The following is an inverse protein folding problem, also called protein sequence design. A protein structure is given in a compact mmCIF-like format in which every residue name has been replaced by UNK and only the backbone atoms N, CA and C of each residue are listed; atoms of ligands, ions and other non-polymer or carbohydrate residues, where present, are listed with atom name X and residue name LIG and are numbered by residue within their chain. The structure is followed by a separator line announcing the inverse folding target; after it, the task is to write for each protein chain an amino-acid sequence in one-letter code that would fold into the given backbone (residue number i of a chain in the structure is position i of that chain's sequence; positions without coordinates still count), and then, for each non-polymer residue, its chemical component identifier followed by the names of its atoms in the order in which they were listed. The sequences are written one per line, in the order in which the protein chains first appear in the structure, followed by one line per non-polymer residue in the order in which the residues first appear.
data_IF_968710828982
#
_entry.id   IF_968710828982
#
_cell.length_a   1.000
_cell.length_b   1.000
_cell.length_c   1.000
_cell.angle_alpha   90.00
_cell.angle_beta   90.00
_cell.angle_gamma   90.00
#
_symmetry.space_group_name_H-M   'P 1'
#
loop_
_entity.id
_entity.type
_entity.pdbx_description
1 polymer ?
#
# COMPACT_ATOMS: atom_id res chain seq x y z
N UNK A 1 -19.73 81.91 21.92
CA UNK A 1 -19.52 80.91 23.23
C UNK A 1 -20.55 79.92 23.72
N UNK A 2 -19.95 78.76 23.95
CA UNK A 2 -20.39 77.31 24.60
C UNK A 2 -19.57 76.13 24.11
N UNK A 3 -18.88 75.66 25.03
CA UNK A 3 -18.37 74.65 25.33
C UNK A 3 -18.95 73.09 24.85
N UNK A 4 -18.17 72.34 24.86
CA UNK A 4 -18.30 70.51 25.11
C UNK A 4 -18.30 69.73 24.41
N UNK A 5 -16.70 69.66 23.75
CA UNK A 5 -16.43 68.08 24.84
C UNK A 5 -16.87 66.54 24.55
N UNK A 6 -16.02 66.08 23.91
CA UNK A 6 -15.51 64.29 24.49
C UNK A 6 -16.55 63.49 23.58
N UNK A 7 -15.96 62.23 22.89
CA UNK A 7 -15.86 61.24 23.66
C UNK A 7 -14.93 60.08 22.64
N UNK A 8 -13.38 60.10 22.24
CA UNK A 8 -13.10 58.90 22.24
C UNK A 8 -13.32 57.55 22.95
N UNK A 9 -13.60 56.41 22.07
CA UNK A 9 -13.76 55.16 22.95
C UNK A 9 -12.99 53.94 21.60
N UNK A 10 -11.69 53.66 22.32
CA UNK A 10 -11.06 52.82 21.69
C UNK A 10 -11.49 50.96 21.71
N UNK A 11 -11.85 50.24 20.95
CA UNK A 11 -12.80 49.34 21.54
C UNK A 11 -12.09 48.20 20.22
N UNK A 12 -11.18 47.26 20.80
CA UNK A 12 -10.73 45.40 20.87
C UNK A 12 -10.41 45.43 19.15
N UNK A 13 -8.84 45.18 19.55
CA UNK A 13 -8.10 44.45 18.96
C UNK A 13 -8.90 43.04 19.31
N UNK A 14 -9.05 42.62 18.11
CA UNK A 14 -9.54 40.75 17.96
C UNK A 14 -8.05 40.06 18.59
N UNK A 15 -8.14 39.37 19.47
CA UNK A 15 -6.95 38.63 19.63
C UNK A 15 -7.10 37.19 18.74
N UNK A 16 -6.68 37.12 17.60
CA UNK A 16 -6.63 35.37 17.08
C UNK A 16 -6.32 34.49 17.72
N UNK A 17 -7.10 33.85 18.53
CA UNK A 17 -6.75 32.67 19.74
C UNK A 17 -6.26 31.31 18.43
N UNK A 18 -5.10 31.68 18.41
CA UNK A 18 -4.14 30.25 17.76
C UNK A 18 -4.56 29.29 18.50
N UNK A 19 -5.79 28.15 17.95
CA UNK A 19 -5.77 27.29 19.12
C UNK A 19 -5.37 25.90 18.35
N UNK A 20 -3.80 25.60 19.06
CA UNK A 20 -2.98 24.87 18.74
C UNK A 20 -3.15 23.87 19.72
N UNK A 21 -4.50 22.70 19.31
CA UNK A 21 -4.39 21.58 19.98
C UNK A 21 -3.87 20.53 19.71
N UNK A 22 -2.26 20.88 20.72
CA UNK A 22 -1.03 19.79 20.63
C UNK A 22 -1.89 18.38 21.57
N UNK A 23 -2.55 17.25 20.89
CA UNK A 23 -2.83 16.57 21.50
C UNK A 23 -2.04 15.40 21.05
N UNK A 24 -1.13 15.12 21.57
CA UNK A 24 -0.01 13.73 22.08
C UNK A 24 -0.22 13.04 23.50
N UNK A 25 -0.96 11.97 23.05
CA UNK A 25 -1.36 10.60 23.39
C UNK A 25 -1.94 9.92 22.61
N UNK A 26 -1.21 8.99 21.74
CA UNK A 26 -1.72 7.71 21.10
C UNK A 26 -0.63 7.91 19.59
N UNK A 27 -0.38 6.60 19.70
CA UNK A 27 0.51 6.24 18.26
C UNK A 27 -0.44 5.61 17.68
N UNK A 28 -1.71 6.16 17.06
CA UNK A 28 -2.68 5.81 16.24
C UNK A 28 -3.18 7.44 15.43
N UNK A 29 -4.00 6.73 13.94
CA UNK A 29 -3.96 8.12 13.29
C UNK A 29 -4.61 8.82 13.86
N UNK A 30 -4.72 10.19 13.45
CA UNK A 30 -5.18 11.61 14.07
C UNK A 30 -6.93 10.81 13.33
N UNK A 31 -7.89 11.73 14.25
CA UNK A 31 -8.95 11.84 13.76
C UNK A 31 -9.31 11.97 12.22
N UNK A 32 -8.50 12.85 11.89
CA UNK A 32 -9.05 13.11 10.44
C UNK A 32 -8.64 12.39 9.44
N UNK A 33 -7.44 11.73 9.72
CA UNK A 33 -6.92 10.57 9.12
C UNK A 33 -7.56 9.57 8.57
N UNK A 34 -8.18 9.14 9.84
CA UNK A 34 -9.37 8.43 10.50
C UNK A 34 -10.34 8.47 9.34
N UNK A 35 -11.15 10.06 9.26
CA UNK A 35 -12.33 9.75 8.71
C UNK A 35 -12.14 10.28 7.21
N UNK A 36 -10.62 9.97 6.73
CA UNK A 36 -10.80 10.06 5.32
C UNK A 36 -9.87 9.02 4.52
N UNK A 37 -9.18 8.02 5.71
CA UNK A 37 -9.27 6.78 5.69
C UNK A 37 -10.10 5.72 3.95
N UNK A 38 -11.38 5.83 4.43
CA UNK A 38 -12.39 5.50 3.28
C UNK A 38 -11.95 5.97 2.06
N UNK A 39 -12.54 6.96 1.91
CA UNK A 39 -11.99 7.31 0.20
C UNK A 39 -10.77 6.79 0.00
N UNK A 40 -9.66 6.56 0.58
CA UNK A 40 -8.06 6.73 0.53
C UNK A 40 -8.36 5.31 -0.10
N UNK A 41 -8.77 4.58 0.51
CA UNK A 41 -9.56 3.27 -0.04
C UNK A 41 -9.94 2.49 -1.00
N UNK A 42 -11.34 3.81 -1.21
CA UNK A 42 -11.40 3.50 -2.65
C UNK A 42 -10.80 3.96 -3.98
N UNK A 43 -10.20 5.18 -3.97
CA UNK A 43 -9.46 5.13 -4.94
C UNK A 43 -8.08 4.31 -5.30
N UNK A 44 -7.42 3.97 -3.67
CA UNK A 44 -6.37 2.68 -4.32
C UNK A 44 -7.15 1.71 -4.69
N UNK A 45 -8.40 1.15 -4.22
CA UNK A 45 -9.04 -0.07 -4.68
C UNK A 45 -8.99 0.53 -6.50
N UNK A 46 -10.05 1.77 -6.64
CA UNK A 46 -10.01 1.56 -8.48
C UNK A 46 -9.32 1.37 -8.95
N UNK A 47 -7.65 2.50 -9.07
CA UNK A 47 -6.51 2.34 -9.37
C UNK A 47 -5.64 0.77 -9.12
N UNK A 48 -5.98 -0.28 -8.36
CA UNK A 48 -5.46 -1.19 -8.53
C UNK A 48 -6.81 -2.21 -9.56
N UNK A 49 -7.80 -2.15 -9.34
CA UNK A 49 -8.53 -2.64 -10.48
C UNK A 49 -8.64 -2.28 -12.09
N UNK A 50 -8.07 -1.16 -12.24
CA UNK A 50 -7.67 -0.39 -13.42
C UNK A 50 -6.02 -1.37 -14.07
N UNK A 51 -5.25 -1.56 -13.12
CA UNK A 51 -4.10 -1.82 -13.37
C UNK A 51 -3.31 -2.94 -13.28
N UNK A 52 -4.28 -3.98 -11.87
CA UNK A 52 -3.92 -5.49 -11.63
C UNK A 52 -4.91 -6.58 -12.29
N UNK A 53 -3.67 -7.71 -12.85
CA UNK A 53 -4.43 -8.77 -13.22
C UNK A 53 -5.41 -9.48 -11.92
N UNK A 54 -6.71 -9.23 -12.24
CA UNK A 54 -7.92 -9.61 -10.90
C UNK A 54 -8.37 -11.10 -11.45
N UNK A 55 -7.49 -11.75 -12.69
CA UNK A 55 -8.20 -13.22 -12.97
C UNK A 55 -7.67 -14.20 -12.05
N UNK A 56 -8.14 -14.24 -10.96
CA UNK A 56 -7.89 -15.34 -9.71
C UNK A 56 -7.57 -17.32 -11.20
N UNK A 57 -6.49 -17.32 -10.41
CA UNK A 57 -5.62 -18.50 -10.85
C UNK A 57 -6.14 -19.87 -9.98
N UNK A 58 -7.32 -19.34 -9.07
CA UNK A 58 -7.43 -20.74 -8.14
C UNK A 58 -8.95 -20.41 -7.81
N UNK A 59 -10.00 -21.17 -7.38
CA UNK A 59 -11.29 -20.74 -6.61
C UNK A 59 -10.79 -19.90 -5.29
N UNK A 60 -11.85 -18.92 -5.07
CA UNK A 60 -11.92 -17.92 -4.32
C UNK A 60 -13.24 -18.26 -3.27
N UNK A 61 -12.74 -18.25 -2.06
CA UNK A 61 -13.62 -17.82 -1.31
C UNK A 61 -14.69 -16.14 -1.27
N UNK A 62 -13.89 -15.52 -1.40
CA UNK A 62 -13.99 -14.00 -1.21
C UNK A 62 -13.84 -13.50 -3.15
N UNK A 63 -14.79 -12.50 -3.33
CA UNK A 63 -14.28 -11.63 -4.30
C UNK A 63 -12.63 -10.91 -4.53
N UNK A 64 -12.03 -10.56 -5.65
CA UNK A 64 -10.74 -9.87 -5.17
C UNK A 64 -10.55 -8.45 -4.63
N UNK A 65 -11.95 -7.70 -5.55
CA UNK A 65 -11.99 -6.54 -4.41
C UNK A 65 -12.02 -6.38 -3.14
N UNK A 66 -12.59 -7.56 -2.81
CA UNK A 66 -13.07 -7.35 -1.24
C UNK A 66 -11.76 -7.78 -0.56
N UNK A 67 -11.07 -8.87 -1.19
CA UNK A 67 -9.72 -8.93 -0.50
C UNK A 67 -8.84 -7.93 -0.38
N UNK A 68 -8.93 -7.23 -1.85
CA UNK A 68 -7.85 -6.07 -1.69
C UNK A 68 -8.45 -5.27 -0.78
N UNK A 69 -9.24 -4.50 -0.80
CA UNK A 69 -10.41 -4.07 0.36
C UNK A 69 -9.67 -3.90 1.83
N UNK A 70 -9.47 -5.36 2.22
CA UNK A 70 -9.18 -5.64 3.76
C UNK A 70 -7.75 -6.03 3.62
N UNK A 71 -6.95 -5.50 2.67
CA UNK A 71 -5.68 -5.71 2.72
C UNK A 71 -4.87 -4.41 2.69
N UNK A 72 -5.97 -3.26 1.97
CA UNK A 72 -5.79 -2.05 2.25
C UNK A 72 -5.87 -1.07 3.45
N UNK A 73 -6.84 -1.74 4.13
CA UNK A 73 -7.65 -1.33 5.53
C UNK A 73 -6.76 -1.37 6.77
N UNK A 74 -5.79 -2.32 6.26
CA UNK A 74 -4.91 -2.77 7.53
C UNK A 74 -3.47 -1.54 7.78
N UNK A 75 -3.67 -1.38 6.35
CA UNK A 75 -2.40 0.27 6.09
C UNK A 75 -3.02 0.98 6.56
N UNK A 76 -1.92 1.76 7.69
CA UNK A 76 -2.62 3.77 8.06
C UNK A 76 -3.07 4.61 6.82
N UNK A 77 -3.57 5.37 6.84
CA UNK A 77 -3.90 6.71 5.54
C UNK A 77 -2.81 7.41 5.59
N UNK A 78 -1.54 7.19 6.06
CA UNK A 78 -0.52 7.61 5.71
C UNK A 78 0.62 7.30 4.50
N UNK A 79 0.57 5.94 4.66
CA UNK A 79 0.97 4.81 3.46
C UNK A 79 0.33 4.89 2.76
N UNK A 80 -1.20 4.60 3.09
CA UNK A 80 -1.82 4.79 1.44
C UNK A 80 -1.81 6.14 1.01
N UNK A 81 -1.99 7.56 1.43
CA UNK A 81 -1.50 8.58 0.58
C UNK A 81 -0.39 8.52 0.15
N UNK A 82 0.99 8.24 0.74
CA UNK A 82 1.82 7.70 -0.03
C UNK A 82 1.86 7.20 -1.27
N UNK A 83 1.23 5.76 -1.27
CA UNK A 83 0.73 5.08 -2.44
C UNK A 83 0.10 5.86 -3.78
N UNK A 84 -1.07 6.47 -3.29
CA UNK A 84 -1.95 7.71 -3.86
C UNK A 84 -0.64 8.56 -4.40
N UNK A 85 -0.49 9.39 -3.85
CA UNK A 85 0.78 10.53 -4.52
C UNK A 85 1.85 9.99 -5.86
N UNK A 86 2.14 8.25 -5.43
CA UNK A 86 3.56 8.16 -6.48
C UNK A 86 2.76 7.73 -7.06
N UNK A 87 1.60 7.04 -7.03
CA UNK A 87 0.79 6.55 -8.46
C UNK A 87 0.89 5.37 -8.57
N UNK A 88 0.83 4.74 -6.85
CA UNK A 88 1.35 3.07 -6.74
C UNK A 88 -0.15 2.35 -6.77
N UNK A 89 -0.48 1.30 -7.82
CA UNK A 89 -0.95 0.70 -7.72
C UNK A 89 -0.94 -0.93 -6.45
N UNK A 90 -1.90 -1.46 -5.92
CA UNK A 90 -1.21 -2.35 -5.07
C UNK A 90 -2.15 -3.45 -5.82
N UNK A 91 -1.53 -5.01 -6.62
CA UNK A 91 -1.88 -6.13 -6.65
C UNK A 91 -2.04 -7.03 -5.61
N UNK A 92 -2.81 -7.59 -5.99
CA UNK A 92 -3.58 -9.35 -5.27
C UNK A 92 -2.38 -10.62 -6.14
N UNK A 93 -1.44 -11.29 -5.85
CA UNK A 93 -1.05 -12.05 -6.47
C UNK A 93 -0.15 -13.25 -6.18
N UNK A 94 -1.27 -14.37 -6.78
CA UNK A 94 -1.22 -15.20 -6.58
C UNK A 94 -0.28 -16.70 -7.34
N UNK A 95 0.64 -15.93 -7.80
CA UNK A 95 2.04 -16.22 -8.10
C UNK A 95 2.64 -16.32 -7.42
N UNK A 96 2.84 -14.96 -6.66
CA UNK A 96 4.25 -15.13 -5.37
C UNK A 96 4.03 -16.53 -5.08
N UNK A 97 4.92 -16.90 -4.94
CA UNK A 97 5.29 -18.25 -4.02
C UNK A 97 5.32 -18.65 -2.70
N UNK A 98 4.31 -18.79 -2.30
CA UNK A 98 5.01 -20.07 -1.06
C UNK A 98 6.18 -20.81 -0.74
N UNK A 99 7.03 -20.45 -1.51
CA UNK A 99 8.14 -21.12 -1.59
C UNK A 99 9.33 -21.28 0.05
N UNK A 100 9.13 -22.14 0.77
CA UNK A 100 10.54 -21.96 1.66
C UNK A 100 11.98 -22.29 0.84
N UNK A 101 12.34 -20.95 0.87
CA UNK A 101 13.90 -21.19 0.37
C UNK A 101 14.74 -22.00 1.69
N UNK A 102 15.28 -22.75 0.96
CA UNK A 102 16.17 -23.35 2.52
C UNK A 102 16.94 -22.73 3.43
N UNK A 103 16.96 -23.49 4.50
CA UNK A 103 17.68 -23.26 6.27
C UNK A 103 17.26 -21.79 7.00
N UNK A 104 16.68 -21.23 5.82
CA UNK A 104 16.12 -19.85 6.79
C UNK A 104 14.82 -19.53 5.77
N UNK A 105 14.11 -19.80 6.67
CA UNK A 105 12.20 -19.74 6.09
C UNK A 105 11.97 -18.14 5.52
N UNK A 106 12.96 -17.45 4.23
CA UNK A 106 12.69 -16.24 3.60
C UNK A 106 11.87 -16.47 2.92
N UNK A 107 10.59 -16.02 2.84
CA UNK A 107 9.27 -15.93 1.63
C UNK A 107 9.06 -14.73 0.90
N UNK A 108 9.11 -15.09 -0.36
CA UNK A 108 8.78 -13.83 -1.10
C UNK A 108 7.32 -13.19 -0.55
N UNK A 109 6.88 -12.46 -0.58
CA UNK A 109 5.77 -12.00 0.30
C UNK A 109 4.66 -10.89 -0.84
N UNK A 110 6.41 -10.10 -1.40
CA UNK A 110 5.45 -9.16 -2.02
C UNK A 110 6.70 -8.56 -3.08
N UNK A 111 6.46 -7.60 -4.06
CA UNK A 111 7.21 -7.32 -5.24
C UNK A 111 6.99 -5.51 -5.41
N UNK A 112 7.74 -4.87 -5.25
CA UNK A 112 7.71 -3.71 -5.83
C UNK A 112 8.29 -4.00 -7.08
N UNK A 113 7.23 -3.18 -8.25
CA UNK A 113 7.87 -2.90 -9.50
C UNK A 113 8.06 -1.59 -9.53
N UNK A 114 8.80 -1.16 -9.22
CA UNK A 114 9.38 0.68 -9.69
C UNK A 114 8.46 0.72 -11.06
N UNK A 115 9.40 1.06 -11.98
CA UNK A 115 8.71 0.72 -13.45
C UNK A 115 7.25 0.93 -13.67
N UNK A 116 7.06 0.05 -13.31
CA UNK A 116 5.75 -0.44 -13.78
C UNK A 116 4.67 0.35 -12.33
N UNK A 117 5.07 0.66 -10.96
CA UNK A 117 4.19 1.54 -9.83
C UNK A 117 3.89 0.80 -9.50
N UNK A 118 3.43 -0.70 -9.24
CA UNK A 118 2.67 -1.71 -8.50
C UNK A 118 3.74 -2.17 -7.15
N UNK A 119 2.87 -2.29 -6.72
CA UNK A 119 3.21 -3.25 -5.54
C UNK A 119 2.58 -4.68 -5.81
N UNK A 120 2.81 -5.67 -5.63
CA UNK A 120 2.60 -7.04 -5.61
C UNK A 120 2.40 -7.74 -4.58
N UNK A 121 1.22 -8.21 -3.94
CA UNK A 121 1.58 -8.37 -2.28
C UNK A 121 0.78 -9.99 -2.67
N UNK A 122 1.32 -11.28 -1.70
CA UNK A 122 0.88 -12.66 -2.20
C UNK A 122 -0.49 -12.69 -1.47
N UNK A 123 -1.02 -13.23 -2.49
CA UNK A 123 -2.87 -13.72 -2.00
C UNK A 123 -3.12 -14.67 -1.97
N UNK A 124 -3.31 -15.80 -1.31
CA UNK A 124 -3.65 -17.45 -1.53
C UNK A 124 -5.02 -17.42 -1.46
N UNK A 125 -5.92 -16.71 -1.72
CA UNK A 125 -7.26 -16.32 -2.54
C UNK A 125 -8.23 -17.06 -1.62
N UNK A 126 -7.90 -16.90 0.00
CA UNK A 126 -8.89 -17.53 0.98
C UNK A 126 -9.33 -15.91 1.99
N UNK A 127 -10.73 -16.35 2.18
CA UNK A 127 -10.82 -15.51 3.71
C UNK A 127 -9.53 -14.85 4.14
N UNK A 128 -8.93 -13.88 4.79
CA UNK A 128 -8.21 -14.07 6.15
C UNK A 128 -9.52 -14.33 7.49
N UNK A 129 -10.09 -13.67 7.93
CA UNK A 129 -10.96 -14.30 9.17
C UNK A 129 -11.36 -15.37 9.34
N UNK A 130 -11.14 -16.60 8.43
CA UNK A 130 -11.72 -17.94 8.56
C UNK A 130 -10.19 -18.68 8.73
N UNK A 131 -8.90 -17.96 8.68
CA UNK A 131 -7.42 -18.73 8.94
C UNK A 131 -7.11 -18.99 9.92
N UNK A 132 -6.14 -20.14 9.94
CA UNK A 132 -5.35 -20.25 11.37
C UNK A 132 -3.89 -19.57 11.56
N UNK A 133 -3.41 -19.21 12.74
CA UNK A 133 -2.27 -18.24 12.44
C UNK A 133 -1.13 -18.74 11.69
N UNK A 134 -0.92 -19.92 11.35
CA UNK A 134 -0.50 -21.40 11.24
C UNK A 134 -0.23 -21.12 8.70
N UNK A 135 -1.37 -19.98 8.86
CA UNK A 135 -1.58 -20.28 6.99
C UNK A 135 -1.60 -18.54 7.00
N UNK A 136 -0.39 -17.98 6.65
CA UNK A 136 0.21 -16.92 6.76
C UNK A 136 0.08 -16.05 5.70
N UNK A 137 -1.79 -16.13 5.15
CA UNK A 137 -2.09 -14.85 4.19
C UNK A 137 -0.94 -13.26 4.15
N UNK A 138 -0.78 -12.95 3.11
CA UNK A 138 -0.46 -11.51 3.59
C UNK A 138 -1.70 -10.47 3.80
N UNK A 139 -2.59 -10.78 4.00
CA UNK A 139 -3.79 -9.89 4.07
C UNK A 139 -3.34 -9.70 5.76
N UNK A 140 -2.58 -10.88 6.65
CA UNK A 140 -2.35 -10.51 8.27
C UNK A 140 -1.32 -9.41 8.09
N UNK A 141 -0.34 -9.62 7.03
CA UNK A 141 0.52 -8.35 7.34
C UNK A 141 0.74 -7.22 6.17
N UNK A 142 -0.17 -7.07 5.68
CA UNK A 142 -0.64 -6.45 4.25
C UNK A 142 -0.45 -4.88 4.70
N UNK A 143 -0.50 -4.32 5.59
CA UNK A 143 -0.59 -3.07 6.50
C UNK A 143 0.60 -2.79 6.52
N UNK A 144 1.79 -3.67 7.19
CA UNK A 144 3.19 -3.45 8.03
C UNK A 144 4.07 -3.42 6.40
N UNK A 145 3.35 -4.53 5.15
CA UNK A 145 4.19 -4.41 4.21
C UNK A 145 4.13 -3.30 3.38
N UNK A 146 2.94 -2.55 3.40
CA UNK A 146 2.50 -1.12 2.59
C UNK A 146 3.19 -0.13 3.03
N UNK A 147 3.29 -0.27 5.04
CA UNK A 147 3.78 0.63 5.62
C UNK A 147 5.42 0.88 5.40
N UNK A 148 6.33 -0.26 5.63
CA UNK A 148 7.38 -0.48 5.61
C UNK A 148 7.63 -0.10 3.91
N UNK A 149 6.86 -0.05 2.97
CA UNK A 149 7.51 0.15 1.36
C UNK A 149 7.28 1.54 1.67
N UNK A 150 6.20 2.59 1.97
CA UNK A 150 6.05 3.82 2.06
C UNK A 150 6.94 4.55 2.80
N UNK A 151 7.81 3.70 3.76
CA UNK A 151 9.01 4.30 4.77
C UNK A 151 10.12 4.23 4.62
N UNK A 152 10.34 2.91 3.69
CA UNK A 152 12.19 2.67 3.48
C UNK A 152 12.43 2.21 2.19
N UNK A 153 11.09 2.67 1.04
CA UNK A 153 11.35 2.61 -0.56
C UNK A 153 11.15 3.63 -0.93
N UNK A 154 9.95 4.20 -1.04
CA UNK A 154 9.57 5.24 -1.93
C UNK A 154 9.83 6.97 -1.52
N UNK A 155 10.63 6.91 -0.50
CA UNK A 155 11.62 8.22 -0.10
C UNK A 155 13.25 8.13 -0.43
N UNK A 156 13.84 6.77 -0.76
CA UNK A 156 14.81 6.31 -0.92
C UNK A 156 15.39 6.21 -2.41
N UNK A 157 16.81 6.34 -3.06
CA UNK A 157 17.23 5.86 -4.31
C UNK A 157 16.81 4.83 -4.36
N UNK A 158 16.25 3.96 -3.59
CA UNK A 158 15.47 2.46 -4.60
C UNK A 158 14.37 2.31 -4.62
N UNK A 159 13.31 3.76 -4.63
CA UNK A 159 12.72 3.61 -5.27
C UNK A 159 12.45 3.46 -6.62
N UNK A 160 13.45 3.64 -7.73
CA UNK A 160 13.78 3.16 -8.70
C UNK A 160 14.48 2.09 -9.16
N UNK A 161 14.45 1.06 -8.69
CA UNK A 161 14.78 -0.21 -8.62
C UNK A 161 13.51 -1.37 -8.24
N UNK A 162 13.49 -2.75 -8.44
CA UNK A 162 12.53 -3.85 -8.40
C UNK A 162 13.27 -4.02 -7.17
N UNK A 163 12.25 -4.22 -6.01
CA UNK A 163 12.51 -4.55 -4.31
C UNK A 163 11.65 -5.65 -4.00
N UNK A 164 11.94 -6.72 -3.43
CA UNK A 164 11.56 -8.10 -2.56
C UNK A 164 10.94 -7.53 -1.43
N UNK A 165 9.97 -8.12 -1.01
CA UNK A 165 8.96 -7.91 0.16
C UNK A 165 9.22 -9.31 1.03
N UNK A 166 10.09 -9.59 1.97
CA UNK A 166 10.22 -10.59 2.28
C UNK A 166 10.70 -11.03 3.88
N UNK A 167 9.68 -11.66 4.32
CA UNK A 167 9.67 -12.56 5.93
C UNK A 167 10.89 -13.22 6.04
N UNK A 168 11.66 -12.87 7.54
CA UNK A 168 12.30 -13.53 7.85
C UNK A 168 12.10 -14.01 9.51
N UNK A 169 12.74 -14.50 10.20
CA UNK A 169 13.13 -14.94 11.66
C UNK A 169 11.98 -15.87 12.33
N UNK A 170 11.22 -16.75 11.19
CA UNK A 170 10.16 -17.92 11.41
C UNK A 170 8.88 -16.65 10.96
N UNK A 171 9.09 -16.08 10.25
CA UNK A 171 8.08 -14.84 9.92
C UNK A 171 7.75 -13.63 10.47
N UNK A 172 8.65 -13.20 11.86
CA UNK A 172 8.15 -12.14 12.67
C UNK A 172 8.76 -10.94 12.04
N UNK A 173 9.59 -10.79 10.89
CA UNK A 173 10.04 -9.79 10.63
C UNK A 173 9.85 -9.70 8.81
N UNK A 174 9.56 -8.23 8.32
CA UNK A 174 9.15 -7.75 7.00
C UNK A 174 10.64 -7.10 6.85
N UNK A 175 10.83 -6.79 5.50
CA UNK A 175 12.23 -6.26 4.94
C UNK A 175 11.45 -6.19 3.18
N UNK A 176 12.39 -4.88 2.81
CA UNK A 176 11.97 -4.72 1.78
C UNK A 176 13.36 -4.37 1.35
N UNK A 177 13.99 -5.14 0.25
CA UNK A 177 15.43 -5.34 -0.43
C UNK A 177 15.67 -5.38 -1.69
N UNK A 178 16.63 -5.19 -2.41
CA UNK A 178 17.08 -4.82 -3.56
C UNK A 178 16.67 -6.64 -4.18
N UNK A 179 16.34 -6.59 -5.32
CA UNK A 179 15.73 -8.11 -6.06
C UNK A 179 16.93 -8.72 -6.80
N UNK A 180 18.19 -7.58 -6.80
CA UNK A 180 19.69 -9.00 -7.06
C UNK A 180 19.69 -10.12 -5.79
N UNK A 181 19.19 -9.47 -4.60
CA UNK A 181 19.77 -10.34 -3.15
C UNK A 181 18.23 -11.96 -3.40
N UNK A 182 18.18 -11.65 -4.48
CA UNK A 182 16.96 -13.06 -4.81
C UNK A 182 17.22 -13.42 -6.27
N UNK A 183 18.26 -13.54 -6.76
CA UNK A 183 18.50 -13.64 -8.23
C UNK A 183 18.46 -15.36 -8.67
N UNK A 184 18.43 -16.31 -7.52
CA UNK A 184 18.13 -17.52 -7.92
C UNK A 184 16.96 -17.75 -8.04
N UNK A 185 16.26 -17.26 -7.17
CA UNK A 185 14.53 -17.43 -7.15
C UNK A 185 13.71 -16.62 -8.14
N UNK A 186 14.26 -15.17 -8.62
CA UNK A 186 13.64 -14.77 -9.99
C UNK A 186 13.66 -15.68 -11.01
N UNK A 187 15.60 -15.99 -11.09
CA UNK A 187 15.99 -17.36 -12.15
C UNK A 187 14.80 -18.32 -12.01
N UNK A 188 14.43 -18.94 -11.05
CA UNK A 188 13.72 -20.40 -10.98
C UNK A 188 12.16 -19.69 -11.09
N UNK A 189 11.86 -18.28 -11.25
CA UNK A 189 10.55 -17.87 -11.26
C UNK A 189 10.74 -16.45 -12.13
N UNK A 190 11.22 -16.87 -13.64
CA UNK A 190 11.35 -15.77 -14.70
C UNK A 190 9.82 -14.56 -14.51
N UNK A 191 8.41 -15.25 -14.53
CA UNK A 191 7.38 -14.78 -14.36
C UNK A 191 7.24 -13.64 -13.33
N UNK A 192 8.00 -13.79 -12.38
CA UNK A 192 8.08 -12.94 -10.58
C UNK A 192 8.34 -11.36 -11.61
N UNK A 193 9.13 -11.36 -12.81
CA UNK A 193 9.88 -10.26 -13.51
C UNK A 193 9.11 -9.32 -13.45
N UNK A 194 7.69 -9.88 -14.16
CA UNK A 194 6.61 -8.96 -15.15
C UNK A 194 5.44 -8.49 -13.80
N UNK A 195 5.26 -7.40 -13.60
CA UNK A 195 4.15 -7.12 -12.62
C UNK A 195 2.75 -7.47 -13.36
N UNK A 196 2.21 -7.96 -11.67
CA UNK A 196 0.68 -8.83 -11.90
C UNK A 196 -0.13 -7.26 -12.90
N UNK A 197 -0.15 -7.52 -13.98
CA UNK A 197 -1.40 -6.20 -15.04
C UNK A 197 -2.08 -7.06 -15.91
N UNK A 198 -3.31 -6.36 -16.26
CA UNK A 198 -3.89 -7.57 -17.68
C UNK A 198 -3.03 -7.60 -18.54
N UNK A 199 -3.39 -8.34 -19.14
CA UNK A 199 -2.59 -8.55 -20.36
C UNK A 199 -3.02 -7.51 -21.40
N UNK A 200 -1.99 -6.98 -22.03
CA UNK A 200 -2.53 -5.34 -22.80
C UNK A 200 -3.18 -6.43 -23.55
N UNK A 201 -4.19 -5.49 -24.02
CA UNK A 201 -4.45 -5.93 -25.55
C UNK A 201 -4.24 -6.04 -26.11
N UNK A 202 -4.09 -7.17 -27.02
CA UNK A 202 -3.52 -6.89 -28.77
C UNK A 202 -3.57 -5.83 -29.38
N UNK A 203 -3.28 -4.76 -29.41
CA UNK A 203 -2.95 -3.81 -30.18
C UNK A 203 -3.99 -4.61 -31.85
N UNK A 204 -5.23 -4.81 -31.73
CA UNK A 204 -5.52 -5.01 -33.15
C UNK A 204 -5.19 -4.41 -34.42
N UNK A 205 -4.36 -5.13 -34.72
CA UNK A 205 -3.82 -4.85 -35.98
C UNK A 205 -4.77 -4.42 -37.01
N UNK A 206 -4.73 -2.95 -36.89
CA UNK A 206 -5.60 -2.11 -37.57
C UNK A 206 -5.31 -2.34 -39.05
N UNK A 207 -5.41 -3.64 -39.65
CA UNK A 207 -5.72 -3.79 -41.48
C UNK A 207 -5.15 -2.70 -42.08
N UNK A 208 -3.99 -3.22 -42.72
CA UNK A 208 -3.52 -2.74 -43.75
C UNK A 208 -3.18 -3.88 -45.49
N UNK A 209 -4.98 -3.47 -45.36
CA UNK A 209 -5.27 -3.87 -46.81
C UNK A 209 -4.99 -3.17 -47.54
#
# INVERSE_FOLDING_TARGET
MMNMTSLQKPVAGLLTAVFLASALSGCGESDFDKARKPELIERAVATSLERCDTQDKKPQEIPYEARLRLALEKADSVALDKLEENGIAVCLDQRLPHVKTDFFDTRIRGIFYAEAKIVSLWDNGRNPETQSWYETNILYRAGESIENLADEVLGTPDAAKMQIGSTYGKGQHWDWRDASRFSDELTKNPHLKVPPAPPSVPLLQASLN
#
